data_IF_922965590250
#
_entry.id   IF_922965590250
#
_cell.length_a   1.000
_cell.length_b   1.000
_cell.length_c   1.000
_cell.angle_alpha   90.00
_cell.angle_beta   90.00
_cell.angle_gamma   90.00
#
_symmetry.space_group_name_H-M   'P 1'
#
loop_
_entity.id
_entity.type
_entity.pdbx_description
1 polymer ?
#
# COMPACT_ATOMS: atom_id res chain seq x y z
N UNK A 1 -3.48 -10.38 1.29
CA UNK A 1 -3.00 -9.07 1.20
C UNK A 1 -3.36 -7.98 2.05
N UNK A 2 -2.35 -7.03 2.09
CA UNK A 2 -2.37 -6.29 3.50
C UNK A 2 -2.37 -4.74 2.98
N UNK A 3 -2.83 -4.17 4.63
CA UNK A 3 -2.61 -2.67 4.01
C UNK A 3 -1.35 -2.33 4.71
N UNK A 4 -0.74 -2.59 5.04
CA UNK A 4 0.62 -2.52 5.36
C UNK A 4 2.03 -3.70 4.93
N UNK A 5 3.13 -3.31 5.00
CA UNK A 5 4.15 -3.84 4.72
C UNK A 5 4.76 -5.13 5.91
N UNK A 6 4.42 -4.89 7.05
CA UNK A 6 4.58 -5.92 8.18
C UNK A 6 3.33 -6.91 8.20
N UNK A 7 2.70 -6.80 7.11
CA UNK A 7 1.38 -7.66 7.01
C UNK A 7 0.31 -8.40 8.52
N UNK A 8 0.18 -6.86 9.01
CA UNK A 8 -0.06 -6.98 9.91
C UNK A 8 -1.98 -6.72 10.16
N UNK A 9 -2.47 -6.21 8.59
CA UNK A 9 -3.53 -5.66 8.84
C UNK A 9 -3.91 -6.46 7.03
N UNK A 10 -4.33 -8.02 7.74
CA UNK A 10 -4.70 -8.84 6.72
C UNK A 10 -6.31 -8.65 6.07
N UNK A 11 -6.25 -8.60 5.14
CA UNK A 11 -7.62 -8.53 4.47
C UNK A 11 -8.00 -6.79 3.99
N UNK A 12 -7.34 -5.65 4.41
CA UNK A 12 -7.31 -4.66 4.07
C UNK A 12 -6.42 -3.76 3.32
N UNK A 13 -6.57 -2.39 2.85
CA UNK A 13 -5.78 -1.39 1.78
C UNK A 13 -5.41 -0.20 2.76
N UNK A 14 -4.59 0.12 2.02
CA UNK A 14 -3.81 1.73 2.74
C UNK A 14 -4.49 2.57 1.95
N UNK A 15 -4.43 3.96 2.18
CA UNK A 15 -5.18 4.91 1.38
C UNK A 15 -3.88 6.47 1.87
N UNK A 16 -3.00 5.84 1.67
CA UNK A 16 -1.56 6.81 1.30
C UNK A 16 -1.47 7.99 0.03
N UNK A 17 -1.25 9.28 0.31
CA UNK A 17 -1.48 9.69 -0.08
C UNK A 17 -3.21 10.10 -1.03
N UNK A 18 -4.01 10.09 -0.15
CA UNK A 18 -5.54 10.10 -0.74
C UNK A 18 -5.38 9.20 -1.84
N UNK A 19 -4.72 7.69 -1.81
CA UNK A 19 -4.84 7.31 -3.09
C UNK A 19 -5.09 5.68 -2.61
N UNK A 20 -4.96 4.50 -2.87
CA UNK A 20 -5.40 3.54 -2.30
C UNK A 20 -3.86 2.89 -2.85
N UNK A 21 -3.93 1.93 -1.73
CA UNK A 21 -2.31 0.69 -1.90
C UNK A 21 -2.68 -0.30 -1.28
N UNK A 22 -2.01 -1.42 -1.71
CA UNK A 22 -1.91 -3.03 -1.32
C UNK A 22 -1.09 -3.87 -1.44
N UNK A 23 -0.18 -4.35 -0.10
CA UNK A 23 0.85 -5.57 -0.26
C UNK A 23 0.35 -7.17 -0.44
N UNK A 24 1.12 -7.70 -1.37
CA UNK A 24 0.51 -9.07 -1.41
C UNK A 24 1.78 -9.47 -1.91
N UNK A 25 1.93 -11.31 -2.13
CA UNK A 25 3.16 -12.00 -2.31
C UNK A 25 2.89 -12.40 -3.35
N UNK A 26 3.84 -12.43 -4.54
CA UNK A 26 3.86 -13.19 -5.55
C UNK A 26 4.59 -14.63 -5.29
N UNK A 27 4.11 -15.94 -6.19
CA UNK A 27 4.44 -17.82 -5.96
C UNK A 27 6.16 -17.46 -5.03
N UNK A 28 7.00 -16.61 -5.33
CA UNK A 28 8.37 -17.03 -5.29
C UNK A 28 8.14 -16.68 -3.48
N UNK A 29 7.47 -15.60 -2.83
CA UNK A 29 7.51 -14.95 -1.49
C UNK A 29 8.21 -13.89 -2.02
N UNK A 30 8.37 -13.19 -2.97
CA UNK A 30 8.43 -11.51 -2.57
C UNK A 30 7.40 -10.67 -2.29
N UNK A 31 7.53 -9.65 -1.66
CA UNK A 31 6.36 -8.60 -1.08
C UNK A 31 6.25 -7.41 -2.35
N UNK A 32 5.32 -7.51 -2.93
CA UNK A 32 4.75 -6.84 -4.26
C UNK A 32 4.09 -5.50 -3.37
N UNK A 33 3.95 -4.39 -4.03
CA UNK A 33 3.18 -3.53 -3.98
C UNK A 33 2.12 -2.87 -4.97
N UNK A 34 1.17 -2.19 -5.11
CA UNK A 34 0.45 -1.69 -6.05
C UNK A 34 -0.42 -0.17 -5.20
N UNK A 35 0.58 0.90 -5.70
CA UNK A 35 -0.27 1.79 -5.38
C UNK A 35 -1.05 2.79 -6.67
N UNK A 36 -2.17 3.92 -6.21
CA UNK A 36 -2.82 4.15 -7.05
C UNK A 36 -2.06 5.80 -7.18
N UNK A 37 -1.76 6.17 -6.39
CA UNK A 37 -0.82 7.48 -6.32
C UNK A 37 0.46 7.12 -6.11
N UNK A 38 1.42 8.37 -6.54
CA UNK A 38 2.86 8.10 -6.35
C UNK A 38 3.21 8.55 -4.88
N UNK A 39 4.27 8.25 -3.96
CA UNK A 39 4.57 8.96 -3.09
C UNK A 39 4.92 10.45 -2.70
N UNK A 40 4.20 11.29 -1.89
CA UNK A 40 4.52 12.31 -1.03
C UNK A 40 3.51 13.20 -2.70
N UNK A 41 2.40 12.13 -3.09
CA UNK A 41 1.31 12.93 -4.03
C UNK A 41 0.02 13.93 -3.28
N UNK A 42 0.11 13.57 -2.05
CA UNK A 42 -1.01 13.62 -1.23
C UNK A 42 -1.03 15.20 -1.08
N UNK A 43 0.05 16.31 -1.70
CA UNK A 43 -0.27 17.60 -1.34
C UNK A 43 -0.06 17.86 0.24
N UNK A 44 0.95 18.74 0.60
CA UNK A 44 0.80 19.53 1.47
C UNK A 44 -0.20 20.69 2.06
N UNK A 45 -0.99 19.95 2.67
CA UNK A 45 -1.82 21.53 3.09
C UNK A 45 -1.65 22.26 4.26
N UNK A 46 -0.61 23.25 3.94
CA UNK A 46 -0.27 24.25 4.83
C UNK A 46 -1.20 24.45 6.08
#
# INVERSE_FOLDING_TARGET
YWADPGRTLLGEINHHDGGRGVYFEDPNGHLLEIITRQYGSGGWNP
#
